data_IF_711319197950
#
_entry.id   IF_711319197950
#
_cell.length_a   1.000
_cell.length_b   1.000
_cell.length_c   1.000
_cell.angle_alpha   90.00
_cell.angle_beta   90.00
_cell.angle_gamma   90.00
#
_symmetry.space_group_name_H-M   'P 1'
#
loop_
_entity.id
_entity.type
_entity.pdbx_description
1 polymer ?
#
# COMPACT_ATOMS: atom_id res chain seq x y z
N UNK A 1 -29.52 -9.18 -24.90
CA UNK A 1 -28.25 -10.29 -24.54
C UNK A 1 -27.81 -9.25 -23.11
N UNK A 2 -27.77 -9.64 -21.80
CA UNK A 2 -26.95 -8.99 -21.55
C UNK A 2 -25.44 -8.93 -21.49
N UNK A 3 -24.85 -7.26 -21.93
CA UNK A 3 -22.93 -7.56 -21.97
C UNK A 3 -22.60 -7.99 -21.26
N UNK A 4 -23.20 -8.39 -19.91
CA UNK A 4 -22.65 -8.78 -18.72
C UNK A 4 -22.46 -10.40 -18.64
N UNK A 5 -23.60 -10.95 -19.27
CA UNK A 5 -23.90 -12.26 -18.69
C UNK A 5 -22.48 -12.86 -18.78
N UNK A 6 -21.51 -13.03 -19.59
CA UNK A 6 -20.25 -13.89 -19.43
C UNK A 6 -19.34 -13.69 -18.82
N UNK A 7 -19.32 -12.45 -17.86
CA UNK A 7 -18.76 -12.29 -16.13
C UNK A 7 -19.45 -13.17 -14.85
N UNK A 8 -20.89 -13.39 -15.05
CA UNK A 8 -21.50 -14.09 -14.20
C UNK A 8 -21.30 -15.25 -13.69
N UNK A 9 -20.44 -15.92 -15.06
CA UNK A 9 -19.99 -17.09 -14.62
C UNK A 9 -17.88 -17.01 -14.39
N UNK A 10 -17.68 -15.71 -14.49
CA UNK A 10 -16.14 -16.45 -14.40
C UNK A 10 -15.89 -16.18 -13.15
N UNK A 11 -15.15 -16.73 -12.40
CA UNK A 11 -14.58 -17.34 -10.83
C UNK A 11 -14.02 -15.87 -10.64
N UNK A 12 -13.60 -15.03 -10.89
CA UNK A 12 -12.78 -13.89 -10.66
C UNK A 12 -13.96 -12.65 -9.76
N UNK A 13 -15.18 -13.18 -10.65
CA UNK A 13 -16.16 -11.95 -9.86
C UNK A 13 -17.49 -12.99 -9.06
N UNK A 14 -16.86 -13.16 -7.82
CA UNK A 14 -18.08 -13.43 -6.93
C UNK A 14 -18.94 -13.12 -6.88
N UNK A 15 -20.51 -13.36 -6.64
CA UNK A 15 -21.99 -12.87 -7.01
C UNK A 15 -22.70 -13.41 -5.80
N UNK A 16 -23.52 -12.34 -4.82
CA UNK A 16 -23.98 -13.08 -4.50
C UNK A 16 -25.09 -13.97 -4.61
N UNK A 17 -25.82 -15.24 -4.07
CA UNK A 17 -27.11 -15.39 -4.51
C UNK A 17 -28.07 -14.64 -5.54
N UNK A 18 -28.27 -13.26 -5.01
CA UNK A 18 -28.75 -11.83 -5.33
C UNK A 18 -28.20 -11.84 -6.36
N UNK A 19 -27.31 -11.85 -6.40
CA UNK A 19 -26.54 -11.31 -8.27
C UNK A 19 -25.53 -10.01 -7.79
N UNK A 20 -25.48 -9.51 -6.23
CA UNK A 20 -24.98 -8.82 -6.06
C UNK A 20 -23.41 -8.97 -5.75
N UNK A 21 -22.28 -7.90 -6.21
CA UNK A 21 -20.97 -8.36 -6.03
C UNK A 21 -20.73 -8.53 -4.48
N UNK A 22 -20.30 -9.21 -3.60
CA UNK A 22 -19.87 -9.52 -2.10
C UNK A 22 -18.46 -9.96 -1.74
N UNK A 23 -17.59 -9.99 -3.44
CA UNK A 23 -16.21 -9.12 -2.80
C UNK A 23 -15.86 -8.08 -1.96
N UNK A 24 -14.91 -8.12 -0.91
CA UNK A 24 -14.76 -6.97 -0.20
C UNK A 24 -16.37 -6.52 0.47
N UNK A 25 -17.07 -7.50 0.93
CA UNK A 25 -17.91 -7.19 1.68
C UNK A 25 -17.44 -7.02 3.07
N UNK A 26 -18.07 -6.77 4.04
CA UNK A 26 -17.56 -6.63 5.56
C UNK A 26 -17.11 -7.92 6.06
N UNK A 27 -17.82 -9.22 6.17
CA UNK A 27 -17.28 -10.57 6.58
C UNK A 27 -16.24 -10.78 5.86
N UNK A 28 -16.02 -10.94 4.42
CA UNK A 28 -14.87 -10.89 3.80
C UNK A 28 -13.57 -10.48 4.11
N UNK A 29 -13.95 -8.93 4.69
CA UNK A 29 -12.53 -8.20 4.84
C UNK A 29 -12.38 -8.93 6.29
N UNK A 30 -13.25 -9.28 7.00
CA UNK A 30 -13.39 -9.60 8.16
C UNK A 30 -12.80 -11.42 8.52
N UNK A 31 -13.11 -11.96 7.63
CA UNK A 31 -12.25 -13.44 6.86
C UNK A 31 -10.81 -13.15 6.76
N UNK A 32 -10.74 -12.25 5.99
CA UNK A 32 -9.12 -12.15 5.10
C UNK A 32 -8.32 -11.64 6.33
N UNK A 33 -9.02 -10.35 7.30
CA UNK A 33 -8.03 -10.11 7.98
C UNK A 33 -7.41 -11.40 9.40
N UNK A 34 -8.54 -12.25 10.06
CA UNK A 34 -8.40 -13.28 10.47
C UNK A 34 -7.57 -14.58 10.01
N UNK A 35 -7.65 -15.08 8.87
CA UNK A 35 -6.77 -15.62 8.20
C UNK A 35 -5.34 -14.98 7.91
N UNK A 36 -4.95 -13.67 7.66
CA UNK A 36 -3.38 -12.87 7.86
C UNK A 36 -3.19 -12.89 9.11
N UNK A 37 -4.16 -12.84 10.24
CA UNK A 37 -3.42 -13.18 11.85
C UNK A 37 -2.87 -14.69 11.64
N UNK A 38 -3.43 -15.67 11.39
CA UNK A 38 -3.52 -17.16 11.94
C UNK A 38 -2.14 -17.09 10.22
N UNK A 39 -1.81 -16.74 9.21
CA UNK A 39 -1.01 -17.08 8.56
C UNK A 39 0.40 -16.38 8.72
N UNK A 40 0.56 -15.22 10.32
CA UNK A 40 1.79 -14.92 10.48
C UNK A 40 2.64 -16.04 11.32
N UNK A 41 3.86 -16.10 11.00
CA UNK A 41 4.94 -16.91 11.90
C UNK A 41 5.54 -16.00 12.66
N UNK A 42 6.24 -16.28 13.53
CA UNK A 42 6.69 -15.38 14.41
C UNK A 42 8.42 -16.26 14.12
N UNK A 43 9.60 -15.83 13.63
CA UNK A 43 10.54 -16.70 13.13
C UNK A 43 11.73 -16.38 14.22
N UNK A 44 11.70 -15.54 14.75
CA UNK A 44 13.03 -14.63 15.63
C UNK A 44 12.00 -14.44 16.65
N UNK A 45 12.40 -14.38 17.47
CA UNK A 45 12.27 -13.19 18.70
C UNK A 45 13.21 -13.76 20.13
N UNK A 46 14.10 -12.79 19.85
CA UNK A 46 15.31 -12.64 20.77
C UNK A 46 14.74 -11.23 21.57
N UNK A 47 15.32 -11.60 23.05
CA UNK A 47 15.20 -10.92 23.75
C UNK A 47 13.46 -10.39 24.50
N UNK A 48 12.50 -11.43 23.99
CA UNK A 48 11.02 -11.68 23.91
C UNK A 48 10.94 -9.92 23.88
N UNK A 49 11.04 -9.32 22.64
CA UNK A 49 10.35 -8.47 22.40
C UNK A 49 8.69 -8.11 22.10
N UNK A 50 8.09 -9.27 21.85
CA UNK A 50 6.98 -9.92 21.29
C UNK A 50 6.58 -11.05 22.05
N UNK A 51 5.34 -10.94 22.16
CA UNK A 51 4.28 -9.41 22.26
C UNK A 51 4.87 -8.16 22.46
N UNK A 52 4.23 -7.26 22.38
CA UNK A 52 4.27 -5.67 23.12
C UNK A 52 4.14 -5.73 23.84
N UNK A 53 4.73 -5.00 25.29
CA UNK A 53 3.52 -4.69 26.96
C UNK A 53 2.63 -3.96 26.57
N UNK A 54 1.77 -3.28 27.18
CA UNK A 54 0.97 -1.83 27.31
C UNK A 54 1.31 -1.40 27.92
N UNK A 55 1.36 -0.40 26.75
CA UNK A 55 2.34 1.10 27.16
C UNK A 55 3.05 1.02 26.58
N UNK A 56 3.80 0.24 25.89
CA UNK A 56 5.09 0.57 25.00
C UNK A 56 4.78 1.79 24.30
N UNK A 57 6.19 1.93 24.18
CA UNK A 57 6.39 3.17 23.25
C UNK A 57 7.26 2.59 21.90
N UNK A 58 6.29 2.82 20.58
CA UNK A 58 6.79 2.78 19.79
C UNK A 58 7.19 3.44 18.59
N UNK A 59 8.32 3.65 17.86
CA UNK A 59 8.77 4.55 16.74
C UNK A 59 8.83 3.83 15.29
N UNK A 60 8.08 4.62 14.67
CA UNK A 60 7.86 3.77 13.41
C UNK A 60 8.54 4.54 12.34
N UNK A 61 9.20 3.90 11.79
CA UNK A 61 10.35 3.68 10.41
C UNK A 61 10.12 3.56 8.74
N UNK A 62 10.50 4.48 7.98
CA UNK A 62 10.01 4.41 6.55
C UNK A 62 8.69 4.65 6.19
N UNK A 63 8.93 5.01 4.97
CA UNK A 63 7.81 5.90 4.38
C UNK A 63 6.34 5.04 4.27
N UNK A 64 6.89 3.86 3.73
CA UNK A 64 5.84 2.79 4.04
C UNK A 64 4.89 2.93 5.11
N UNK A 65 5.32 3.31 6.43
CA UNK A 65 4.67 3.82 7.17
C UNK A 65 3.25 4.64 7.51
N UNK A 66 3.73 5.23 6.18
CA UNK A 66 2.42 6.41 6.38
C UNK A 66 1.98 6.62 4.70
N UNK A 67 3.16 5.76 3.42
CA UNK A 67 2.50 6.02 2.36
C UNK A 67 2.53 4.02 2.02
N UNK A 68 1.96 3.49 2.23
CA UNK A 68 1.94 2.16 1.85
C UNK A 68 1.50 1.68 0.31
N UNK A 69 2.54 1.06 0.06
CA UNK A 69 2.20 0.91 -1.80
C UNK A 69 1.73 -0.48 -1.67
N UNK A 70 0.43 -1.12 -1.54
CA UNK A 70 -0.52 -1.98 -1.71
C UNK A 70 -0.73 -2.85 -2.82
N UNK A 71 0.05 -2.92 -3.88
CA UNK A 71 0.37 -3.48 -5.17
C UNK A 71 1.41 -2.91 -6.41
N UNK A 72 1.83 -3.49 -7.19
CA UNK A 72 2.16 -2.54 -8.26
C UNK A 72 1.73 -2.29 -8.97
N UNK A 73 1.85 -1.70 -10.60
CA UNK A 73 0.91 -1.17 -11.29
C UNK A 73 0.83 -2.08 -12.40
N UNK A 74 -0.69 -2.12 -13.33
CA UNK A 74 -0.98 -2.88 -13.72
C UNK A 74 -2.16 -3.46 -13.52
N UNK A 75 -1.97 -4.95 -13.10
CA UNK A 75 -3.52 -5.95 -12.81
C UNK A 75 -3.10 -6.06 -11.51
N UNK A 76 -2.37 -6.20 -10.77
CA UNK A 76 -1.64 -5.84 -9.86
C UNK A 76 -2.49 -4.89 -8.78
N UNK A 77 -2.81 -3.57 -9.43
CA UNK A 77 -3.11 -2.07 -8.94
C UNK A 77 -4.64 -2.56 -8.54
N UNK A 78 -5.02 -3.07 -7.57
CA UNK A 78 -7.10 -3.29 -7.60
C UNK A 78 -7.52 -2.28 -6.83
N UNK A 79 -8.02 -1.83 -7.70
CA UNK A 79 -9.15 -0.61 -6.69
C UNK A 79 -10.02 -1.29 -6.06
N UNK A 80 -9.39 -0.34 -4.23
CA UNK A 80 -10.18 -0.81 -3.19
C UNK A 80 -10.78 -0.14 -2.50
N UNK A 81 -12.02 -0.04 -1.66
CA UNK A 81 -12.69 1.15 -0.67
C UNK A 81 -11.87 1.75 0.27
N UNK A 82 -10.79 1.06 0.64
CA UNK A 82 -10.21 1.62 1.75
C UNK A 82 -8.56 1.00 1.74
N UNK A 83 -7.33 1.69 1.96
CA UNK A 83 -6.38 1.02 2.68
C UNK A 83 -6.09 1.16 3.71
N UNK A 84 -5.49 0.94 3.91
CA UNK A 84 -4.45 0.77 5.71
C UNK A 84 -3.08 1.02 5.13
N UNK A 85 -2.33 1.80 6.20
CA UNK A 85 -0.87 1.72 6.63
C UNK A 85 -0.11 1.14 7.61
N UNK A 86 0.67 0.92 7.93
CA UNK A 86 1.20 0.63 9.41
C UNK A 86 0.32 1.20 10.43
N UNK A 87 1.04 2.92 10.47
CA UNK A 87 0.60 3.93 11.54
C UNK A 87 -1.22 4.01 11.73
N UNK A 88 -2.04 3.72 10.39
CA UNK A 88 -3.51 3.39 10.90
C UNK A 88 -3.76 2.40 12.10
N UNK A 89 -3.16 0.97 12.09
CA UNK A 89 -2.65 0.10 13.14
C UNK A 89 -2.24 0.43 13.83
N UNK A 90 -1.57 0.92 14.32
CA UNK A 90 -0.80 1.28 15.70
C UNK A 90 -1.53 2.55 15.79
N UNK A 91 -2.18 3.89 15.39
CA UNK A 91 -3.04 4.48 16.00
C UNK A 91 -4.48 3.95 16.40
N UNK A 92 -4.78 2.86 15.98
CA UNK A 92 -5.77 2.23 16.24
C UNK A 92 -5.64 1.69 17.86
N UNK A 93 -4.02 1.08 17.53
CA UNK A 93 -3.75 0.21 19.29
C UNK A 93 -3.54 1.16 20.45
N UNK A 94 -2.78 2.32 19.96
CA UNK A 94 -2.90 3.75 20.88
C UNK A 94 -4.29 4.31 21.03
N UNK A 95 -5.20 4.18 20.25
CA UNK A 95 -6.49 5.13 21.42
C UNK A 95 -7.25 3.71 21.67
N UNK A 96 -6.83 2.27 21.52
CA UNK A 96 -6.86 1.25 22.63
C UNK A 96 -6.44 0.79 23.60
N UNK A 97 -5.19 2.33 23.84
CA UNK A 97 -4.22 2.04 25.25
C UNK A 97 -3.50 1.13 24.97
N UNK A 98 -3.16 0.45 24.13
CA UNK A 98 -2.18 -0.88 23.72
C UNK A 98 -0.66 -0.05 24.09
N UNK A 99 -0.61 0.84 22.90
CA UNK A 99 0.88 1.19 22.88
C UNK A 99 0.49 3.05 22.71
N UNK A 100 2.64 3.59 22.78
CA UNK A 100 2.37 4.81 22.26
C UNK A 100 2.92 5.19 21.29
N UNK A 101 2.53 5.76 20.29
CA UNK A 101 3.41 5.83 19.18
C UNK A 101 4.01 7.09 19.45
N UNK A 102 5.66 6.90 19.11
CA UNK A 102 6.65 7.98 18.96
C UNK A 102 6.04 8.81 17.70
N UNK A 103 5.46 10.73 18.19
CA UNK A 103 4.74 11.00 17.06
C UNK A 103 5.92 11.88 15.96
N UNK A 104 6.84 12.32 16.90
CA UNK A 104 8.25 13.19 15.58
C UNK A 104 8.37 12.27 14.54
N UNK A 105 8.55 10.60 14.38
CA UNK A 105 9.28 9.99 12.86
C UNK A 105 7.99 10.28 12.47
N UNK A 106 6.91 9.87 12.59
CA UNK A 106 5.41 10.12 12.27
C UNK A 106 5.57 11.44 11.39
N UNK A 107 5.31 12.41 12.17
CA UNK A 107 4.96 13.91 11.71
C UNK A 107 6.43 14.20 10.10
N UNK A 108 7.11 13.47 10.60
CA UNK A 108 8.68 13.58 9.26
C UNK A 108 8.16 12.72 8.19
N UNK A 109 7.86 11.63 8.29
CA UNK A 109 7.39 11.28 7.00
C UNK A 109 5.77 11.38 6.82
N UNK A 110 5.33 12.03 7.37
CA UNK A 110 3.90 13.02 6.87
C UNK A 110 4.16 14.12 5.69
N UNK A 111 5.12 14.86 6.34
CA UNK A 111 5.64 15.83 5.93
C UNK A 111 6.43 15.68 4.39
N UNK A 112 7.60 14.83 4.83
CA UNK A 112 8.02 14.36 3.13
C UNK A 112 7.04 13.83 2.46
N UNK A 113 6.49 12.57 2.63
CA UNK A 113 5.47 12.17 1.53
C UNK A 113 5.13 12.96 1.08
N UNK A 114 3.67 14.18 1.68
CA UNK A 114 3.31 15.47 1.22
C UNK A 114 4.25 15.93 0.19
N UNK A 115 5.27 16.40 0.72
CA UNK A 115 6.42 17.18 -0.40
C UNK A 115 7.17 16.80 -1.55
N UNK A 116 6.86 15.26 -1.44
CA UNK A 116 7.56 14.35 -2.62
C UNK A 116 6.53 13.99 -3.47
N UNK A 117 5.25 14.09 -2.67
CA UNK A 117 3.89 13.80 -3.59
C UNK A 117 3.85 14.67 -4.21
N UNK A 118 4.37 15.84 -4.45
CA UNK A 118 3.99 16.80 -5.26
C UNK A 118 4.95 16.52 -6.76
N UNK A 119 6.64 15.87 -6.65
CA UNK A 119 7.26 15.71 -8.06
C UNK A 119 6.80 14.40 -8.49
N UNK A 120 5.29 13.87 -8.24
CA UNK A 120 5.24 12.66 -9.08
C UNK A 120 4.58 13.04 -10.33
N UNK A 121 5.08 12.72 -11.55
CA UNK A 121 4.21 12.90 -12.59
C UNK A 121 2.57 12.91 -12.88
N UNK A 122 2.00 13.90 -13.33
CA UNK A 122 0.53 13.46 -13.50
C UNK A 122 0.48 12.94 -14.81
N UNK A 123 -1.18 12.28 -14.35
CA UNK A 123 -1.51 11.46 -15.57
C UNK A 123 -0.64 11.94 -17.20
N UNK A 124 -1.36 12.92 -17.45
CA UNK A 124 -1.34 13.83 -18.73
C UNK A 124 0.54 13.88 -18.82
N UNK A 125 1.14 13.95 -18.16
CA UNK A 125 2.75 13.98 -18.50
C UNK A 125 2.72 12.16 -18.66
N UNK A 126 2.73 11.13 -17.91
CA UNK A 126 2.73 9.89 -18.15
C UNK A 126 1.96 9.24 -19.24
N UNK A 127 0.75 9.57 -19.62
CA UNK A 127 0.44 9.21 -21.04
C UNK A 127 1.07 9.94 -22.48
N UNK A 128 1.70 11.47 -22.16
CA UNK A 128 2.82 11.63 -23.01
C UNK A 128 4.75 10.59 -23.08
N UNK A 129 4.82 10.33 -22.17
CA UNK A 129 6.38 9.24 -22.17
C UNK A 129 5.47 7.86 -22.41
N UNK A 130 4.54 7.76 -22.61
CA UNK A 130 3.81 6.23 -22.35
C UNK A 130 3.45 6.30 -24.47
N UNK A 131 3.47 7.47 -24.99
CA UNK A 131 3.03 8.06 -26.88
C UNK A 131 4.38 8.00 -27.21
N UNK A 132 5.72 8.69 -26.68
CA UNK A 132 7.16 8.22 -27.17
C UNK A 132 7.45 7.01 -26.86
N UNK A 133 7.13 6.32 -26.03
CA UNK A 133 7.39 4.63 -25.73
C UNK A 133 6.82 4.02 -27.03
N UNK A 134 5.75 4.19 -26.72
CA UNK A 134 5.04 3.11 -28.11
C UNK A 134 5.97 3.49 -29.30
N UNK A 135 6.21 4.84 -29.85
CA UNK A 135 6.97 5.23 -30.96
C UNK A 135 8.11 4.25 -31.06
N UNK A 136 8.31 3.69 -30.20
CA UNK A 136 10.28 3.76 -29.89
C UNK A 136 10.18 2.17 -30.41
N UNK A 137 11.14 1.43 -31.09
CA UNK A 137 11.49 0.59 -31.47
C UNK A 137 11.90 -0.30 -29.86
N UNK A 138 12.21 -1.31 -29.49
CA UNK A 138 13.01 -2.15 -28.78
C UNK A 138 14.47 -1.85 -28.66
N UNK A 139 14.76 -1.33 -27.02
CA UNK A 139 16.41 -0.88 -27.23
C UNK A 139 16.12 -0.35 -25.80
N UNK A 140 17.36 -0.98 -25.17
CA UNK A 140 17.98 -0.32 -24.09
C UNK A 140 17.63 0.96 -23.28
N UNK A 141 17.76 2.06 -24.22
CA UNK A 141 16.45 3.68 -24.18
C UNK A 141 15.33 3.44 -23.58
N UNK A 142 14.67 2.74 -24.74
CA UNK A 142 13.16 2.44 -24.40
C UNK A 142 12.72 1.89 -23.47
N UNK A 143 13.47 0.62 -22.65
CA UNK A 143 13.25 -0.05 -21.22
C UNK A 143 13.76 1.14 -20.25
N UNK A 144 15.23 1.80 -20.17
CA UNK A 144 15.43 3.08 -19.71
C UNK A 144 14.46 4.10 -19.05
N UNK A 145 13.76 4.29 -19.99
CA UNK A 145 12.88 5.64 -20.36
C UNK A 145 11.39 4.63 -19.31
N UNK A 146 11.03 3.33 -19.61
CA UNK A 146 9.98 2.62 -19.29
C UNK A 146 10.27 2.57 -17.03
N UNK A 147 11.41 2.70 -17.11
CA UNK A 147 11.41 1.75 -15.51
C UNK A 147 11.60 3.42 -14.74
N UNK A 148 12.61 4.45 -15.02
CA UNK A 148 12.79 5.37 -14.77
C UNK A 148 10.76 5.92 -14.61
N UNK A 149 10.18 6.15 -15.28
CA UNK A 149 8.63 6.09 -15.50
C UNK A 149 7.74 5.46 -14.12
N UNK A 150 8.49 4.06 -14.36
CA UNK A 150 7.45 3.48 -12.72
C UNK A 150 8.29 4.13 -11.97
N UNK A 151 9.26 4.41 -11.74
CA UNK A 151 10.21 4.99 -10.75
C UNK A 151 9.82 6.07 -10.09
N UNK A 152 9.34 7.27 -11.33
CA UNK A 152 8.61 8.45 -10.92
C UNK A 152 7.30 8.59 -9.82
N UNK A 153 6.43 7.70 -10.65
CA UNK A 153 5.09 7.55 -10.34
C UNK A 153 5.21 6.85 -8.78
N UNK A 154 6.19 6.82 -8.30
CA UNK A 154 6.56 6.47 -6.44
C UNK A 154 7.19 7.89 -5.79
N UNK A 155 6.74 7.62 -4.71
CA UNK A 155 7.85 8.57 -3.47
C UNK A 155 8.87 8.21 -3.05
N UNK A 156 9.90 8.14 -3.39
CA UNK A 156 11.06 7.24 -2.93
C UNK A 156 11.53 7.54 -1.66
N UNK A 157 11.70 6.93 -0.60
CA UNK A 157 12.28 6.82 0.80
C UNK A 157 13.38 8.06 1.26
N UNK A 158 12.70 8.23 2.44
CA UNK A 158 13.62 9.08 2.68
C UNK A 158 14.69 8.85 4.06
N UNK A 159 15.93 9.63 3.93
CA UNK A 159 17.00 9.86 4.71
C UNK A 159 16.29 10.49 5.91
N UNK A 160 16.23 9.89 7.19
CA UNK A 160 16.21 10.38 7.97
C UNK A 160 16.61 11.50 8.68
N UNK A 161 16.46 12.32 9.66
CA UNK A 161 17.77 12.83 9.72
C UNK A 161 18.28 12.16 11.61
N UNK A 162 19.77 12.31 11.86
CA UNK A 162 20.18 11.59 12.84
C UNK A 162 19.32 12.14 14.48
N UNK A 163 19.09 13.12 14.41
CA UNK A 163 18.38 13.41 15.62
C UNK A 163 17.16 13.29 16.13
N UNK A 164 16.39 12.63 14.72
CA UNK A 164 15.39 12.04 15.09
C UNK A 164 15.82 10.17 15.59
N UNK A 165 16.87 10.11 15.15
CA UNK A 165 17.03 8.49 15.38
C UNK A 165 17.55 8.38 17.26
#
# INVERSE_FOLDING_TARGET
MDKYARFRYQPCIPLGTDGRKVTGSPEHAALSRKAAGEGMVLLKNRLHTLPLTRGTRVALFGKATIEYIKGGGGSGDVFCAYIRNVYDGFSQKEAEGKVSVFKPTVEFYKEYVKEASKRIPTRAQIEKIWDKVNAMSFCKEKDDIIYDTFASMHVAEAHMPDELI
#
